data_IF_244825412556
#
_entry.id   IF_244825412556
#
_cell.length_a   1.000
_cell.length_b   1.000
_cell.length_c   1.000
_cell.angle_alpha   90.00
_cell.angle_beta   90.00
_cell.angle_gamma   90.00
#
_symmetry.space_group_name_H-M   'P 1'
#
loop_
_entity.id
_entity.type
_entity.pdbx_description
1 polymer ?
#
# COMPACT_ATOMS: atom_id res chain seq x y z
N UNK A 1 -22.62 49.81 -15.24
CA UNK A 1 -23.34 48.43 -16.46
C UNK A 1 -21.68 47.83 -16.12
N UNK A 2 -22.53 46.72 -14.99
CA UNK A 2 -21.03 46.00 -14.64
C UNK A 2 -21.65 44.37 -15.18
N UNK A 3 -20.51 44.22 -15.93
CA UNK A 3 -20.07 42.61 -16.80
C UNK A 3 -19.37 41.81 -15.59
N UNK A 4 -20.04 40.28 -14.52
CA UNK A 4 -19.23 39.44 -13.89
C UNK A 4 -19.04 38.39 -15.02
N UNK A 5 -17.57 38.48 -14.63
CA UNK A 5 -16.67 37.54 -15.22
C UNK A 5 -17.20 36.16 -14.42
N UNK A 6 -18.00 34.97 -14.75
CA UNK A 6 -18.35 33.93 -13.89
C UNK A 6 -16.76 32.94 -14.63
N UNK A 7 -15.83 32.54 -13.95
CA UNK A 7 -14.56 31.95 -13.74
C UNK A 7 -15.58 30.47 -13.04
N UNK A 8 -15.39 29.87 -14.47
CA UNK A 8 -15.87 27.88 -14.35
C UNK A 8 -14.76 27.26 -14.07
N UNK A 9 -14.84 26.82 -13.04
CA UNK A 9 -13.73 25.90 -12.58
C UNK A 9 -14.06 24.71 -12.98
N UNK A 10 -13.33 24.40 -14.42
CA UNK A 10 -13.14 23.08 -14.57
C UNK A 10 -12.80 22.04 -13.59
N UNK A 11 -13.78 21.00 -13.36
CA UNK A 11 -13.03 20.30 -12.09
C UNK A 11 -13.08 18.72 -13.27
N UNK A 12 -11.88 18.35 -13.78
CA UNK A 12 -11.62 17.33 -14.34
C UNK A 12 -11.74 16.44 -13.89
N UNK A 13 -13.17 15.22 -13.33
CA UNK A 13 -13.03 13.93 -12.86
C UNK A 13 -12.43 13.14 -13.81
N UNK A 14 -11.12 12.69 -13.34
CA UNK A 14 -10.59 11.18 -14.43
C UNK A 14 -11.72 10.56 -14.22
N UNK A 15 -12.86 10.27 -14.90
CA UNK A 15 -13.08 8.97 -14.84
C UNK A 15 -12.54 7.96 -15.52
N UNK A 16 -11.99 6.88 -14.70
CA UNK A 16 -11.50 5.69 -15.40
C UNK A 16 -12.61 5.19 -16.57
N UNK A 17 -12.30 5.31 -17.46
CA UNK A 17 -13.29 5.18 -18.92
C UNK A 17 -13.02 3.55 -18.31
N UNK A 18 -13.37 2.40 -18.04
CA UNK A 18 -13.80 1.33 -18.45
C UNK A 18 -13.84 1.03 -19.53
N UNK A 19 -13.27 0.93 -20.61
CA UNK A 19 -13.62 0.42 -22.10
C UNK A 19 -13.73 -0.76 -22.29
N UNK A 20 -14.82 -0.86 -22.43
CA UNK A 20 -15.92 -2.15 -23.20
C UNK A 20 -15.01 -2.28 -24.53
N UNK A 21 -14.59 -3.71 -24.47
CA UNK A 21 -14.77 -4.52 -25.40
C UNK A 21 -15.85 -5.23 -25.28
N UNK A 22 -16.36 -5.04 -26.66
CA UNK A 22 -17.43 -6.07 -26.89
C UNK A 22 -17.08 -7.35 -27.94
N UNK A 23 -16.82 -8.81 -27.47
CA UNK A 23 -17.09 -9.56 -27.97
C UNK A 23 -18.23 -9.58 -28.90
N UNK A 24 -17.72 -9.95 -30.01
CA UNK A 24 -18.64 -9.73 -31.03
C UNK A 24 -18.75 -11.52 -31.60
N UNK A 25 -19.89 -12.38 -31.19
CA UNK A 25 -20.26 -13.64 -30.87
C UNK A 25 -21.16 -13.83 -30.30
N UNK A 26 -22.26 -15.50 -30.66
CA UNK A 26 -23.09 -15.88 -30.14
C UNK A 26 -22.54 -16.74 -28.78
N UNK A 27 -21.23 -16.61 -28.53
CA UNK A 27 -21.01 -17.62 -27.92
C UNK A 27 -20.82 -17.68 -26.42
N UNK A 28 -21.60 -17.16 -25.66
CA UNK A 28 -22.26 -16.70 -24.04
C UNK A 28 -21.16 -15.71 -23.60
N UNK A 29 -20.15 -15.12 -23.79
CA UNK A 29 -19.42 -14.31 -23.20
C UNK A 29 -19.73 -13.11 -23.38
N UNK A 30 -20.09 -12.16 -22.81
CA UNK A 30 -20.53 -10.84 -22.87
C UNK A 30 -19.44 -10.05 -22.98
N UNK A 31 -18.55 -9.98 -21.71
CA UNK A 31 -17.39 -9.52 -21.93
C UNK A 31 -16.17 -9.91 -21.23
N UNK A 32 -15.09 -9.31 -21.82
CA UNK A 32 -13.69 -10.07 -21.51
C UNK A 32 -12.36 -8.16 -21.19
N UNK A 33 -12.44 -8.57 -19.47
CA UNK A 33 -11.20 -7.17 -19.05
C UNK A 33 -10.38 -8.05 -18.60
N UNK A 34 -9.15 -6.77 -18.35
CA UNK A 34 -7.96 -7.32 -18.38
C UNK A 34 -7.55 -6.60 -17.36
N UNK A 35 -6.97 -6.95 -16.40
CA UNK A 35 -6.33 -6.48 -15.16
C UNK A 35 -4.65 -6.48 -15.58
N UNK A 36 -4.17 -5.54 -14.83
CA UNK A 36 -2.85 -5.56 -14.80
C UNK A 36 -2.19 -6.22 -13.71
N UNK A 37 -1.36 -7.12 -13.91
CA UNK A 37 -0.19 -7.97 -12.40
C UNK A 37 0.67 -7.07 -11.94
N UNK A 38 1.85 -7.86 -11.64
CA UNK A 38 2.76 -6.95 -10.79
C UNK A 38 3.64 -6.46 -12.08
N UNK A 39 3.96 -5.24 -11.30
CA UNK A 39 4.99 -4.39 -12.23
C UNK A 39 6.35 -4.39 -12.06
N UNK A 40 6.63 -4.98 -10.93
CA UNK A 40 7.99 -5.66 -10.30
C UNK A 40 8.10 -7.06 -10.17
N UNK A 41 9.37 -7.52 -10.84
CA UNK A 41 9.70 -9.49 -10.04
C UNK A 41 10.90 -9.34 -9.98
N UNK A 42 11.56 -10.09 -9.36
CA UNK A 42 12.86 -10.48 -8.79
C UNK A 42 13.06 -12.01 -9.86
N UNK A 43 14.25 -11.61 -10.07
CA UNK A 43 15.38 -12.99 -10.69
C UNK A 43 15.06 -14.67 -9.94
N UNK A 44 14.64 -15.66 -10.34
CA UNK A 44 13.68 -16.54 -9.69
C UNK A 44 12.58 -16.69 -9.31
N UNK A 45 11.71 -15.39 -9.27
CA UNK A 45 9.99 -15.47 -9.28
C UNK A 45 9.73 -16.57 -9.59
N UNK A 46 8.62 -17.26 -9.34
CA UNK A 46 7.75 -17.97 -10.08
C UNK A 46 6.54 -17.69 -9.58
N UNK A 47 5.30 -18.05 -10.56
CA UNK A 47 3.86 -17.82 -10.87
C UNK A 47 4.03 -16.22 -10.42
N UNK A 48 4.85 -15.69 -11.05
CA UNK A 48 4.90 -13.82 -11.21
C UNK A 48 3.52 -13.57 -11.92
N UNK A 49 2.48 -13.08 -11.60
CA UNK A 49 1.17 -12.73 -12.09
C UNK A 49 1.89 -11.38 -13.00
N UNK A 50 1.16 -11.91 -14.24
CA UNK A 50 1.92 -10.71 -15.33
C UNK A 50 -0.43 -10.13 -15.82
N UNK A 51 -0.91 -10.79 -15.77
CA UNK A 51 -2.39 -10.52 -16.33
C UNK A 51 -3.42 -11.28 -15.72
N UNK A 52 -4.46 -10.79 -15.24
CA UNK A 52 -5.93 -11.09 -14.85
C UNK A 52 -6.99 -11.00 -15.86
N UNK A 53 -7.04 -12.11 -16.40
CA UNK A 53 -8.33 -11.79 -17.31
C UNK A 53 -9.70 -12.34 -17.03
N UNK A 54 -10.80 -11.44 -16.92
CA UNK A 54 -12.44 -11.12 -15.98
C UNK A 54 -12.68 -11.88 -17.68
N UNK A 55 -13.56 -13.33 -17.71
CA UNK A 55 -14.52 -13.44 -18.56
C UNK A 55 -16.13 -13.44 -18.04
N UNK A 56 -16.64 -12.51 -18.37
CA UNK A 56 -18.23 -12.47 -18.16
C UNK A 56 -18.91 -13.00 -18.76
N UNK A 57 -20.25 -14.11 -17.94
CA UNK A 57 -20.90 -14.62 -19.28
C UNK A 57 -22.53 -14.18 -18.92
N UNK A 58 -23.27 -14.47 -19.98
CA UNK A 58 -24.56 -14.57 -19.97
C UNK A 58 -24.99 -16.15 -19.76
N UNK A 59 -25.45 -16.32 -18.58
CA UNK A 59 -25.55 -17.84 -17.71
C UNK A 59 -26.68 -18.34 -18.66
N UNK A 60 -27.79 -17.55 -19.33
CA UNK A 60 -28.71 -17.91 -20.10
C UNK A 60 -27.91 -18.87 -21.98
N UNK A 61 -26.92 -18.40 -21.68
CA UNK A 61 -26.25 -18.81 -23.26
C UNK A 61 -25.35 -19.82 -23.21
N UNK A 62 -24.95 -20.61 -23.99
CA UNK A 62 -24.42 -21.88 -23.66
C UNK A 62 -22.65 -21.51 -23.27
N UNK A 63 -21.82 -22.52 -22.57
CA UNK A 63 -20.79 -21.71 -22.11
C UNK A 63 -20.24 -22.06 -23.57
N UNK A 64 -18.65 -21.60 -23.80
CA UNK A 64 -18.06 -21.91 -25.06
C UNK A 64 -17.17 -22.54 -23.82
N UNK A 65 -16.53 -23.75 -24.81
CA UNK A 65 -15.38 -24.80 -24.64
C UNK A 65 -13.95 -23.66 -25.38
N UNK A 66 -13.28 -23.21 -23.91
CA UNK A 66 -11.59 -22.26 -24.29
C UNK A 66 -10.86 -23.65 -24.58
N UNK A 67 -9.90 -23.47 -25.22
CA UNK A 67 -9.02 -24.78 -25.72
C UNK A 67 -7.69 -23.79 -25.47
N UNK A 68 -7.35 -22.76 -25.30
CA UNK A 68 -6.64 -21.63 -25.21
C UNK A 68 -6.05 -20.58 -25.02
N UNK A 69 -5.14 -19.84 -24.82
CA UNK A 69 -5.28 -17.98 -24.57
C UNK A 69 -3.85 -17.58 -25.61
N UNK A 70 -4.30 -16.90 -26.61
CA UNK A 70 -3.69 -16.28 -27.30
C UNK A 70 -2.86 -14.51 -27.03
N UNK A 71 -1.66 -14.54 -26.85
CA UNK A 71 -0.69 -13.40 -26.08
C UNK A 71 -0.12 -12.90 -27.22
N UNK A 72 0.60 -11.56 -26.95
CA UNK A 72 1.71 -11.27 -27.46
C UNK A 72 2.67 -10.81 -26.29
N UNK A 73 3.83 -10.98 -26.78
CA UNK A 73 5.35 -10.23 -25.68
C UNK A 73 5.85 -8.95 -26.75
N UNK A 74 5.13 -8.66 -27.43
CA UNK A 74 5.91 -7.48 -27.95
C UNK A 74 6.42 -6.46 -26.99
N UNK A 75 7.49 -6.41 -27.34
CA UNK A 75 7.88 -4.83 -26.09
C UNK A 75 8.93 -5.33 -25.22
N UNK A 76 8.66 -7.13 -25.31
CA UNK A 76 9.82 -7.93 -24.20
C UNK A 76 10.98 -7.64 -24.36
N UNK A 77 12.03 -7.38 -23.13
CA UNK A 77 13.17 -6.96 -23.73
C UNK A 77 13.89 -8.00 -23.93
N UNK A 78 13.81 -9.40 -23.50
CA UNK A 78 14.42 -10.73 -23.72
C UNK A 78 13.44 -11.35 -23.21
N UNK A 79 13.08 -12.53 -23.78
CA UNK A 79 11.66 -13.59 -23.57
C UNK A 79 12.71 -14.82 -23.09
N UNK A 80 14.02 -14.89 -22.88
CA UNK A 80 14.80 -15.67 -22.13
C UNK A 80 14.42 -15.86 -20.61
N UNK A 81 14.18 -14.20 -20.48
CA UNK A 81 14.59 -14.01 -19.00
C UNK A 81 13.07 -15.09 -18.27
N UNK A 82 11.71 -15.01 -19.31
CA UNK A 82 11.08 -15.89 -18.77
C UNK A 82 11.05 -17.45 -19.33
N UNK A 83 11.11 -18.59 -17.85
CA UNK A 83 11.84 -19.67 -17.87
C UNK A 83 10.64 -20.58 -18.29
N UNK A 84 9.15 -19.87 -17.83
CA UNK A 84 7.82 -20.61 -18.01
C UNK A 84 6.49 -19.13 -18.16
N UNK A 85 5.99 -19.67 -18.76
CA UNK A 85 4.21 -19.04 -18.98
C UNK A 85 3.42 -20.07 -18.72
N UNK A 86 2.15 -19.32 -17.55
CA UNK A 86 1.39 -20.71 -16.79
C UNK A 86 0.11 -19.88 -17.09
N UNK A 87 -0.69 -20.86 -17.33
CA UNK A 87 -2.57 -20.06 -17.16
C UNK A 87 -3.23 -20.96 -16.24
N UNK A 88 -3.76 -20.10 -15.41
CA UNK A 88 -4.68 -20.76 -14.33
C UNK A 88 -6.14 -20.41 -14.15
N UNK A 89 -6.94 -20.66 -14.20
CA UNK A 89 -8.29 -20.51 -13.29
C UNK A 89 -8.47 -20.51 -12.39
N UNK A 90 -9.04 -19.46 -11.65
CA UNK A 90 -10.21 -19.79 -10.27
C UNK A 90 -11.56 -19.25 -10.73
N UNK A 91 -11.95 -19.69 -9.99
CA UNK A 91 -14.00 -19.26 -9.81
C UNK A 91 -14.58 -17.95 -8.53
N UNK A 92 -12.85 -17.46 -8.30
CA UNK A 92 -12.70 -16.21 -7.02
C UNK A 92 -11.91 -15.03 -7.62
N UNK A 93 -12.33 -13.66 -7.81
CA UNK A 93 -10.93 -12.62 -8.35
C UNK A 93 -10.36 -12.49 -7.44
N UNK A 94 -9.98 -13.77 -5.97
CA UNK A 94 -8.75 -13.46 -5.18
C UNK A 94 -8.50 -14.57 -5.13
N UNK A 95 -6.91 -14.48 -4.67
CA UNK A 95 -5.99 -15.45 -4.42
C UNK A 95 -5.93 -15.78 -2.94
N UNK A 96 -5.57 -16.45 -2.18
CA UNK A 96 -4.72 -16.64 -0.95
C UNK A 96 -3.67 -17.25 -0.65
N UNK A 97 -2.40 -15.80 -1.04
CA UNK A 97 -1.20 -16.08 -0.75
C UNK A 97 -0.50 -17.15 -2.40
N UNK A 98 -0.33 -18.49 -2.41
CA UNK A 98 -0.56 -19.46 -3.29
C UNK A 98 -1.12 -19.52 -4.31
N UNK A 99 -1.40 -18.86 -5.56
CA UNK A 99 -1.90 -19.07 -6.77
C UNK A 99 -2.41 -20.94 -7.26
N UNK A 100 -1.04 -21.92 -7.14
CA UNK A 100 -1.25 -22.71 -7.22
C UNK A 100 -2.27 -23.66 -6.52
N UNK A 101 -2.20 -23.53 -4.70
CA UNK A 101 -3.11 -23.63 -3.80
C UNK A 101 -4.90 -23.96 -4.17
N UNK A 102 -4.92 -22.55 -4.87
CA UNK A 102 -6.75 -22.77 -5.20
C UNK A 102 -7.10 -22.69 -6.17
N UNK A 103 -6.37 -22.67 -7.29
CA UNK A 103 -6.56 -22.72 -8.82
C UNK A 103 -6.21 -23.96 -9.52
N UNK A 104 -7.55 -24.40 -10.85
CA UNK A 104 -6.76 -25.30 -11.37
C UNK A 104 -5.79 -24.75 -13.06
N UNK A 105 -4.41 -25.08 -12.77
CA UNK A 105 -3.55 -25.45 -13.96
C UNK A 105 -4.25 -25.38 -14.84
N UNK A 106 -4.28 -24.70 -16.07
CA UNK A 106 -4.85 -25.08 -17.16
C UNK A 106 -3.53 -25.02 -18.73
N UNK A 107 -2.29 -24.72 -18.42
CA UNK A 107 -1.15 -24.19 -19.74
C UNK A 107 0.24 -24.51 -18.50
N UNK A 108 1.33 -24.81 -19.25
CA UNK A 108 2.64 -24.24 -19.44
C UNK A 108 3.23 -24.17 -20.54
N UNK A 109 3.87 -23.18 -20.94
CA UNK A 109 4.52 -22.84 -22.26
C UNK A 109 5.78 -22.11 -22.03
N UNK A 110 6.83 -22.81 -22.66
CA UNK A 110 8.07 -21.43 -23.01
C UNK A 110 7.62 -20.07 -23.74
N UNK A 111 8.14 -19.32 -23.35
CA UNK A 111 8.15 -17.44 -24.49
C UNK A 111 8.75 -18.15 -25.10
N UNK A 112 8.21 -17.15 -26.45
CA UNK A 112 8.59 -17.04 -28.17
C UNK A 112 8.81 -15.86 -28.08
N UNK A 113 9.89 -15.01 -28.87
CA UNK A 113 9.53 -13.96 -29.44
C UNK A 113 9.10 -13.63 -30.38
N UNK A 114 7.98 -14.49 -30.85
CA UNK A 114 7.35 -14.71 -31.98
C UNK A 114 6.50 -13.69 -31.39
N UNK A 115 5.33 -12.73 -32.30
CA UNK A 115 4.61 -11.61 -32.36
C UNK A 115 3.50 -11.46 -31.70
N UNK A 116 2.96 -13.33 -32.21
CA UNK A 116 1.73 -13.85 -31.48
C UNK A 116 2.19 -15.07 -30.72
N UNK A 117 1.74 -15.75 -29.25
CA UNK A 117 2.03 -17.12 -29.15
C UNK A 117 0.78 -17.20 -28.75
N UNK A 118 0.43 -18.77 -29.16
CA UNK A 118 -0.75 -19.54 -28.85
C UNK A 118 -0.27 -20.50 -27.83
N UNK A 119 -0.93 -20.48 -26.22
CA UNK A 119 -0.74 -20.97 -25.01
C UNK A 119 -1.95 -22.09 -25.16
N UNK A 120 -1.89 -23.15 -25.30
CA UNK A 120 -2.55 -24.50 -25.67
C UNK A 120 -3.17 -25.00 -24.06
N UNK A 121 -4.31 -25.08 -23.68
CA UNK A 121 -4.37 -25.89 -22.56
C UNK A 121 -4.52 -27.40 -22.38
N UNK A 122 -4.01 -27.51 -21.72
CA UNK A 122 -3.64 -29.41 -21.01
C UNK A 122 -5.21 -30.04 -21.88
N UNK A 123 -6.27 -29.66 -20.75
CA UNK A 123 -7.63 -29.51 -20.75
C UNK A 123 -8.20 -28.19 -21.21
N UNK A 124 -9.99 -28.89 -21.72
CA UNK A 124 -10.57 -27.38 -22.26
C UNK A 124 -11.17 -26.61 -21.21
N UNK A 125 -11.27 -25.31 -21.11
CA UNK A 125 -12.35 -25.10 -20.11
C UNK A 125 -13.28 -24.49 -20.55
N UNK A 126 -14.09 -24.71 -19.31
CA UNK A 126 -15.72 -24.22 -19.63
C UNK A 126 -15.73 -23.13 -18.47
N UNK A 127 -16.15 -22.09 -18.78
CA UNK A 127 -16.48 -20.60 -17.56
C UNK A 127 -17.72 -21.59 -16.83
N UNK A 128 -18.02 -21.67 -16.17
CA UNK A 128 -19.55 -21.83 -15.55
C UNK A 128 -19.84 -20.81 -14.64
N UNK A 129 -19.15 -19.75 -14.40
CA UNK A 129 -19.68 -18.49 -13.45
C UNK A 129 -20.60 -17.66 -14.34
N UNK A 130 -21.18 -16.59 -13.55
CA UNK A 130 -21.25 -15.52 -14.12
C UNK A 130 -20.16 -14.75 -15.03
N UNK A 131 -19.02 -14.57 -13.65
CA UNK A 131 -17.72 -14.28 -13.80
C UNK A 131 -16.51 -15.46 -13.47
N UNK A 132 -15.67 -15.12 -14.51
CA UNK A 132 -14.63 -16.76 -14.71
C UNK A 132 -13.44 -15.93 -14.50
N UNK A 133 -11.68 -16.25 -14.21
CA UNK A 133 -11.23 -15.56 -14.04
C UNK A 133 -10.09 -16.56 -14.22
N UNK A 134 -9.03 -16.29 -15.69
CA UNK A 134 -7.96 -16.45 -15.91
C UNK A 134 -6.48 -15.90 -15.01
N UNK A 135 -5.48 -16.54 -14.99
CA UNK A 135 -4.65 -15.92 -14.68
C UNK A 135 -3.31 -16.30 -15.83
N UNK A 136 -2.84 -14.92 -16.18
CA UNK A 136 -0.95 -15.66 -16.90
C UNK A 136 -0.48 -14.89 -16.07
N UNK A 137 0.75 -15.80 -15.28
CA UNK A 137 1.51 -15.80 -15.03
C UNK A 137 2.84 -16.29 -15.89
N UNK A 138 4.52 -15.79 -14.84
CA UNK A 138 5.85 -16.01 -15.24
C UNK A 138 6.66 -16.65 -14.44
N UNK A 139 7.62 -17.62 -15.03
CA UNK A 139 8.49 -17.90 -14.27
C UNK A 139 9.01 -17.23 -14.27
N UNK A 140 9.77 -16.60 -13.60
CA UNK A 140 11.23 -15.08 -14.05
C UNK A 140 12.56 -16.13 -13.40
N UNK A 141 13.22 -16.07 -15.19
CA UNK A 141 14.46 -17.07 -14.79
C UNK A 141 15.56 -16.60 -13.56
N UNK A 142 15.98 -17.57 -12.90
CA UNK A 142 17.25 -16.98 -12.53
C UNK A 142 18.56 -16.24 -13.02
N UNK A 143 18.64 -16.59 -14.34
CA UNK A 143 19.63 -16.06 -15.01
C UNK A 143 18.96 -14.63 -15.87
N UNK A 144 18.20 -14.08 -15.31
CA UNK A 144 17.21 -13.06 -16.23
C UNK A 144 18.15 -11.83 -15.74
N UNK A 145 17.97 -10.59 -16.89
CA UNK A 145 18.51 -9.32 -16.14
C UNK A 145 18.34 -8.07 -15.82
N UNK A 146 18.79 -8.05 -14.63
CA UNK A 146 17.98 -6.87 -14.34
C UNK A 146 17.87 -5.71 -14.95
N UNK A 147 16.30 -5.05 -14.74
CA UNK A 147 16.29 -3.70 -15.65
C UNK A 147 15.93 -4.27 -16.96
N UNK A 148 15.80 -5.93 -17.44
CA UNK A 148 14.86 -5.62 -18.58
C UNK A 148 13.56 -5.90 -17.96
N UNK A 149 12.58 -5.68 -19.11
CA UNK A 149 10.88 -5.67 -19.36
C UNK A 149 10.77 -7.25 -19.34
N UNK A 150 9.15 -7.45 -19.02
CA UNK A 150 8.32 -8.32 -19.66
C UNK A 150 6.69 -7.41 -19.50
N UNK A 151 6.50 -7.18 -20.98
CA UNK A 151 5.10 -6.13 -21.88
C UNK A 151 4.40 -7.80 -22.29
N UNK A 152 3.62 -8.05 -21.82
CA UNK A 152 2.46 -8.94 -22.58
C UNK A 152 0.84 -8.29 -23.12
N UNK A 153 0.54 -8.43 -23.83
CA UNK A 153 -1.37 -8.71 -23.77
C UNK A 153 -1.59 -9.62 -24.42
N UNK A 154 -3.01 -10.06 -24.11
CA UNK A 154 -3.93 -10.85 -24.19
C UNK A 154 -4.38 -10.28 -25.50
N UNK A 155 -4.45 -11.06 -26.69
CA UNK A 155 -5.02 -10.78 -28.09
C UNK A 155 -5.98 -11.80 -27.77
N UNK A 156 -6.58 -12.58 -26.98
CA UNK A 156 -8.07 -13.53 -27.66
C UNK A 156 -7.81 -14.72 -26.99
N UNK A 157 -8.96 -15.45 -27.03
CA UNK A 157 -9.26 -16.69 -26.47
C UNK A 157 -9.43 -17.77 -27.37
N UNK A 158 -8.68 -18.82 -27.69
CA UNK A 158 -9.16 -19.92 -28.35
C UNK A 158 -10.18 -21.17 -27.98
N UNK A 159 -11.18 -21.02 -29.12
CA UNK A 159 -12.11 -22.17 -28.70
C UNK A 159 -11.99 -23.37 -28.96
N UNK A 160 -12.82 -24.37 -28.57
CA UNK A 160 -12.35 -25.83 -28.95
C UNK A 160 -12.86 -26.03 -30.77
N UNK A 161 -14.17 -25.35 -30.98
CA UNK A 161 -14.64 -25.64 -32.18
C UNK A 161 -13.89 -24.73 -33.17
N UNK A 162 -12.57 -24.05 -32.77
CA UNK A 162 -11.70 -23.89 -33.66
C UNK A 162 -11.92 -21.97 -33.90
N UNK A 163 -13.09 -21.51 -33.35
CA UNK A 163 -13.69 -19.79 -33.47
C UNK A 163 -12.27 -19.42 -32.55
N UNK A 164 -12.27 -17.98 -33.04
CA UNK A 164 -11.24 -17.30 -31.93
C UNK A 164 -12.22 -15.98 -31.30
N UNK A 165 -12.38 -15.76 -30.14
CA UNK A 165 -12.90 -14.55 -29.19
C UNK A 165 -11.34 -13.16 -29.27
N UNK A 166 -11.35 -12.43 -30.01
CA UNK A 166 -10.25 -11.28 -30.20
C UNK A 166 -10.92 -10.41 -28.92
N UNK A 167 -9.58 -9.81 -28.36
CA UNK A 167 -9.50 -9.11 -27.30
C UNK A 167 -8.93 -7.63 -28.04
N UNK A 168 -9.70 -6.83 -28.59
CA UNK A 168 -9.40 -5.35 -29.72
C UNK A 168 -9.05 -4.53 -28.83
N UNK A 169 -9.24 -4.38 -27.94
CA UNK A 169 -8.71 -2.94 -26.94
C UNK A 169 -9.03 -3.07 -25.19
N UNK A 170 -8.87 -2.65 -24.23
CA UNK A 170 -8.64 -2.97 -22.53
C UNK A 170 -7.53 -3.68 -22.29
N UNK A 171 -6.39 -3.61 -23.06
CA UNK A 171 -5.35 -4.37 -22.49
C UNK A 171 -4.87 -2.88 -21.95
N UNK A 172 -3.99 -3.63 -20.34
CA UNK A 172 -3.49 -2.55 -19.49
C UNK A 172 -2.32 -1.90 -20.29
N UNK A 173 -1.39 -0.88 -20.05
CA UNK A 173 0.02 -0.45 -20.49
C UNK A 173 0.78 -0.58 -19.79
N UNK A 174 1.11 -1.37 -18.69
CA UNK A 174 1.94 -1.68 -17.48
C UNK A 174 2.57 -2.45 -17.98
N UNK A 175 4.09 -2.38 -17.67
CA UNK A 175 5.32 -3.08 -17.61
C UNK A 175 5.53 -3.50 -16.93
N UNK A 176 5.99 -4.94 -16.88
CA UNK A 176 6.58 -5.51 -15.68
C UNK A 176 8.41 -5.64 -15.73
N UNK A 177 8.74 -4.93 -14.66
CA UNK A 177 10.66 -4.66 -14.53
C UNK A 177 10.95 -5.28 -13.58
N UNK A 178 11.99 -6.30 -14.22
CA UNK A 178 13.08 -7.10 -13.79
C UNK A 178 14.14 -6.57 -12.77
N UNK A 179 14.21 -6.57 -11.52
CA UNK A 179 15.29 -6.71 -10.16
C UNK A 179 16.23 -7.75 -9.99
N UNK A 180 17.15 -7.64 -9.24
CA UNK A 180 18.38 -8.41 -9.13
C UNK A 180 17.39 -9.18 -7.81
N UNK A 181 17.07 -8.73 -6.67
CA UNK A 181 16.01 -9.17 -5.70
C UNK A 181 14.72 -8.30 -5.46
N UNK A 182 13.71 -9.42 -5.56
CA UNK A 182 11.54 -8.39 -4.89
C UNK A 182 11.28 -9.50 -4.67
N UNK A 183 10.86 -9.31 -3.53
CA UNK A 183 9.61 -10.16 -3.01
C UNK A 183 8.65 -9.65 -2.53
N UNK A 184 7.22 -10.33 -3.34
CA UNK A 184 5.91 -9.48 -2.94
C UNK A 184 5.61 -9.92 -1.60
N UNK A 185 5.05 -8.44 -0.69
CA UNK A 185 4.91 -8.94 0.70
C UNK A 185 3.28 -8.99 0.48
N UNK A 186 2.66 -7.99 -0.11
CA UNK A 186 0.87 -7.68 -0.16
C UNK A 186 1.04 -7.64 -1.45
N UNK A 187 0.01 -9.25 -2.10
CA UNK A 187 -0.65 -9.06 -3.26
C UNK A 187 -1.80 -8.35 -3.97
N UNK A 188 -2.16 -7.66 -4.44
CA UNK A 188 -3.16 -7.21 -4.86
C UNK A 188 -3.76 -8.89 -5.12
N UNK A 189 -5.46 -8.57 -4.69
CA UNK A 189 -6.12 -9.97 -4.60
C UNK A 189 -5.74 -11.08 -3.90
N UNK A 190 -5.02 -10.90 -3.07
CA UNK A 190 -4.63 -11.86 -1.72
C UNK A 190 -5.75 -11.37 -0.72
N UNK A 191 -5.87 -12.40 0.11
CA UNK A 191 -6.74 -11.96 0.95
C UNK A 191 -7.97 -11.68 1.06
N UNK A 192 -8.72 -11.75 -0.10
CA UNK A 192 -10.23 -10.70 -0.39
C UNK A 192 -10.03 -9.61 -0.50
N UNK A 193 -8.66 -8.60 -1.02
CA UNK A 193 -8.58 -7.55 -0.92
C UNK A 193 -7.94 -7.08 -2.08
N UNK A 194 -8.48 -6.26 -3.04
CA UNK A 194 -7.80 -5.55 -4.08
C UNK A 194 -6.74 -5.26 -4.42
N UNK A 195 -6.61 -4.08 -3.07
CA UNK A 195 -5.47 -3.03 -3.11
C UNK A 195 -4.64 -3.10 -1.74
N UNK A 196 -3.41 -2.87 -1.34
CA UNK A 196 -2.97 -2.80 -0.50
C UNK A 196 -2.14 -1.05 -0.64
N UNK A 197 -1.80 -0.51 0.61
CA UNK A 197 -1.27 0.77 0.32
C UNK A 197 -0.68 1.15 1.92
N UNK A 198 -0.06 2.04 1.86
CA UNK A 198 0.43 2.63 2.80
C UNK A 198 1.62 1.86 3.78
N UNK A 199 2.40 1.72 3.36
CA UNK A 199 3.41 0.23 4.05
C UNK A 199 3.99 1.34 5.71
N UNK A 200 4.72 0.71 6.50
CA UNK A 200 4.71 0.89 7.85
C UNK A 200 5.94 -0.16 7.90
N UNK A 201 7.42 -0.37 7.99
CA UNK A 201 8.25 -1.38 8.56
C UNK A 201 9.18 -0.73 9.45
N UNK A 202 9.84 -1.64 10.48
CA UNK A 202 10.56 -1.30 11.55
C UNK A 202 11.51 -2.69 11.55
N UNK A 203 12.81 -2.70 12.37
CA UNK A 203 13.62 -3.33 12.45
C UNK A 203 13.87 -3.67 14.03
N UNK A 204 13.25 -4.32 14.24
CA UNK A 204 12.97 -4.64 16.11
C UNK A 204 14.75 -4.76 16.42
N UNK A 205 15.54 -3.87 17.45
CA UNK A 205 16.59 -3.89 17.60
C UNK A 205 16.69 -3.86 19.21
N UNK A 206 15.13 -3.75 20.44
CA UNK A 206 14.83 -3.91 21.66
C UNK A 206 14.73 -5.33 21.95
N UNK A 207 13.69 -6.19 21.27
CA UNK A 207 13.35 -6.99 21.70
C UNK A 207 14.24 -8.54 21.97
N UNK A 208 14.09 -8.60 23.10
CA UNK A 208 14.68 -9.95 23.32
C UNK A 208 14.78 -11.42 22.68
N UNK A 209 13.97 -11.40 22.40
CA UNK A 209 13.63 -12.96 21.49
C UNK A 209 13.64 -12.76 19.93
N UNK A 210 13.20 -11.23 19.48
CA UNK A 210 12.60 -11.21 18.02
C UNK A 210 14.07 -9.73 17.42
N UNK A 211 15.31 -9.85 18.08
CA UNK A 211 16.11 -8.78 17.37
C UNK A 211 16.61 -9.12 16.32
N UNK A 212 16.45 -8.44 15.23
CA UNK A 212 16.78 -8.39 14.16
C UNK A 212 15.68 -8.71 13.10
N UNK A 213 14.24 -9.16 13.59
CA UNK A 213 13.08 -9.12 12.91
C UNK A 213 12.66 -7.76 12.53
N UNK A 214 12.38 -8.26 11.20
CA UNK A 214 11.54 -7.25 10.07
C UNK A 214 10.46 -6.94 10.41
N UNK A 215 9.44 -5.70 10.79
CA UNK A 215 8.57 -6.23 11.01
C UNK A 215 7.44 -5.11 10.16
N UNK A 216 6.75 -5.64 9.28
CA UNK A 216 5.55 -4.58 8.50
C UNK A 216 3.96 -4.36 8.70
N UNK A 217 3.49 -3.43 8.32
CA UNK A 217 2.15 -3.40 8.49
C UNK A 217 1.73 -2.06 7.06
N UNK A 218 0.53 -2.52 6.88
CA UNK A 218 0.23 -2.07 5.52
C UNK A 218 -1.38 -1.69 5.34
N UNK A 219 -2.36 -1.22 5.15
CA UNK A 219 -3.20 -1.14 4.83
C UNK A 219 -3.92 -1.93 4.23
N UNK A 220 -4.49 -2.67 4.39
CA UNK A 220 -5.66 -4.01 3.32
C UNK A 220 -7.00 -3.66 2.81
N UNK A 221 -7.04 -3.23 1.61
CA UNK A 221 -8.01 -2.14 1.06
C UNK A 221 -9.02 -2.91 0.18
N UNK A 222 -10.13 -3.44 0.77
CA UNK A 222 -11.03 -4.36 0.26
C UNK A 222 -11.91 -4.30 -1.28
N UNK A 223 -12.38 -3.09 -1.82
CA UNK A 223 -13.48 -2.56 -2.60
C UNK A 223 -12.58 -1.58 -3.57
N UNK A 224 -11.92 -0.83 -2.99
CA UNK A 224 -11.37 0.67 -3.59
C UNK A 224 -9.74 1.30 -3.10
N UNK A 225 -8.83 1.54 -3.94
CA UNK A 225 -8.03 2.26 -3.33
C UNK A 225 -8.16 3.38 -2.25
N UNK A 226 -9.28 4.09 -2.36
CA UNK A 226 -9.65 5.57 -1.42
C UNK A 226 -9.21 5.12 -0.08
N UNK A 227 -8.66 6.62 0.34
CA UNK A 227 -8.61 6.65 2.02
C UNK A 227 -10.00 6.26 2.49
N UNK A 228 -9.86 6.26 4.09
CA UNK A 228 -11.10 6.78 4.54
C UNK A 228 -12.07 7.67 4.62
N UNK A 229 -13.46 7.33 4.50
CA UNK A 229 -13.85 6.42 5.40
C UNK A 229 -14.34 5.18 3.78
N UNK A 230 -13.56 4.31 4.41
CA UNK A 230 -13.27 2.77 3.47
C UNK A 230 -13.11 1.67 4.63
N UNK A 231 -14.11 0.26 3.50
CA UNK A 231 -13.39 -0.81 4.37
C UNK A 231 -11.89 -1.10 4.21
N UNK A 232 -10.98 -0.91 5.54
CA UNK A 232 -9.64 -0.84 5.23
C UNK A 232 -9.25 -1.80 6.99
N UNK A 233 -8.51 -2.98 6.23
CA UNK A 233 -7.79 -3.40 7.70
C UNK A 233 -6.48 -3.40 7.63
N UNK A 234 -5.50 -3.03 9.02
CA UNK A 234 -4.65 -3.04 9.46
C UNK A 234 -4.08 -4.56 9.15
N UNK A 235 -2.98 -4.93 8.57
CA UNK A 235 -2.28 -5.83 8.45
C UNK A 235 -0.82 -6.13 8.18
N UNK A 236 0.11 -6.84 9.45
CA UNK A 236 0.87 -7.36 9.72
C UNK A 236 1.81 -8.65 8.39
N UNK A 237 3.31 -8.57 8.43
CA UNK A 237 4.11 -9.65 8.30
C UNK A 237 5.17 -9.10 8.89
N UNK A 238 6.01 -10.76 9.38
CA UNK A 238 7.28 -9.99 9.36
C UNK A 238 8.57 -11.36 9.15
N UNK A 239 9.75 -10.63 9.23
CA UNK A 239 10.67 -11.54 8.82
C UNK A 239 11.99 -12.07 9.59
N UNK A 240 12.22 -13.02 9.94
CA UNK A 240 13.27 -13.38 10.93
C UNK A 240 14.81 -13.27 10.49
N UNK A 241 14.45 -13.53 9.26
CA UNK A 241 16.13 -14.05 7.99
C UNK A 241 16.03 -13.13 6.94
N UNK A 242 16.22 -11.98 7.57
CA UNK A 242 16.40 -10.55 6.72
C UNK A 242 15.86 -10.40 5.34
N UNK A 243 14.55 -10.47 5.68
CA UNK A 243 13.32 -10.61 4.43
C UNK A 243 13.56 -11.83 3.32
N UNK A 244 14.29 -13.39 3.56
CA UNK A 244 14.27 -14.10 2.54
C UNK A 244 13.18 -14.78 2.88
N UNK A 245 12.41 -15.28 3.90
CA UNK A 245 11.03 -15.57 4.41
C UNK A 245 9.93 -14.53 5.12
N UNK A 246 8.96 -14.98 5.20
CA UNK A 246 8.01 -13.97 5.62
C UNK A 246 6.68 -15.08 5.74
N UNK A 247 6.15 -14.61 7.42
CA UNK A 247 4.94 -15.11 8.14
C UNK A 247 3.85 -14.59 6.94
N UNK A 248 2.80 -15.57 7.38
CA UNK A 248 1.43 -15.51 6.74
C UNK A 248 0.90 -13.90 7.79
N UNK A 249 0.25 -13.77 6.87
CA UNK A 249 -0.49 -12.03 6.77
C UNK A 249 -1.33 -12.14 8.05
N UNK A 250 -0.99 -11.23 9.07
CA UNK A 250 -1.92 -11.33 9.84
C UNK A 250 -3.13 -10.19 10.14
N UNK A 251 -4.09 -10.03 10.72
CA UNK A 251 -4.89 -8.91 10.51
C UNK A 251 -4.70 -8.09 12.27
N UNK A 252 -3.84 -6.90 12.26
CA UNK A 252 -3.81 -6.45 13.41
C UNK A 252 -4.84 -5.35 14.02
N UNK A 253 -5.83 -5.12 13.18
CA UNK A 253 -6.84 -4.14 13.46
C UNK A 253 -7.93 -4.58 11.99
N UNK A 254 -9.30 -4.79 12.46
CA UNK A 254 -9.78 -5.05 11.39
C UNK A 254 -11.30 -4.71 11.99
N UNK A 255 -12.26 -4.52 10.85
CA UNK A 255 -13.71 -4.06 11.25
C UNK A 255 -14.75 -5.47 10.32
N UNK A 256 -14.83 -6.60 11.45
CA UNK A 256 -15.60 -7.79 10.72
C UNK A 256 -16.93 -7.10 11.11
N UNK A 257 -17.72 -6.86 10.21
CA UNK A 257 -18.69 -6.75 10.21
C UNK A 257 -19.57 -5.31 10.42
N UNK A 258 -18.70 -4.56 10.34
CA UNK A 258 -19.14 -3.03 10.42
C UNK A 258 -19.10 -2.51 8.88
N UNK A 259 -20.69 -1.72 8.56
CA UNK A 259 -20.82 -1.09 7.11
C UNK A 259 -19.61 -0.73 6.10
N UNK A 260 -19.31 -0.44 5.24
CA UNK A 260 -18.83 -0.13 4.33
C UNK A 260 -17.61 1.07 4.55
N UNK A 261 -18.67 2.38 5.36
CA UNK A 261 -17.55 3.27 5.38
C UNK A 261 -17.08 2.90 7.25
N UNK A 262 -16.39 2.60 7.38
CA UNK A 262 -15.57 2.25 8.95
C UNK A 262 -14.15 1.61 8.50
N UNK A 263 -13.37 1.67 8.81
CA UNK A 263 -12.27 1.06 9.00
C UNK A 263 -10.66 1.71 9.31
N UNK A 264 -9.97 0.89 9.51
CA UNK A 264 -8.52 1.57 10.17
C UNK A 264 -7.43 1.79 9.18
N UNK A 265 -6.41 2.68 9.51
CA UNK A 265 -5.53 3.01 8.21
C UNK A 265 -4.42 4.05 8.28
N UNK A 266 -2.94 4.15 7.33
CA UNK A 266 -2.52 4.84 7.87
C UNK A 266 -1.42 4.47 9.13
N UNK A 267 -1.00 3.24 9.16
CA UNK A 267 -0.26 2.95 10.53
C UNK A 267 0.45 3.39 10.33
N UNK A 268 0.92 4.02 11.78
CA UNK A 268 2.20 4.13 12.01
C UNK A 268 2.64 3.07 13.34
N UNK A 269 4.01 2.72 13.40
CA UNK A 269 4.66 1.72 13.80
C UNK A 269 5.90 2.53 14.60
N UNK A 270 6.03 1.70 16.09
CA UNK A 270 7.48 1.71 16.97
C UNK A 270 7.98 0.97 17.73
N UNK A 271 9.04 0.82 17.62
CA UNK A 271 9.73 -0.40 18.67
C UNK A 271 9.78 0.31 20.14
N UNK A 272 9.79 0.30 20.98
CA UNK A 272 9.87 1.09 22.72
C UNK A 272 11.31 0.75 23.47
N UNK A 273 11.59 1.13 24.11
CA UNK A 273 13.11 0.86 24.68
C UNK A 273 12.99 -0.66 25.25
N UNK A 274 11.88 -1.05 25.83
CA UNK A 274 11.53 -2.72 26.38
C UNK A 274 10.88 -3.30 25.57
N UNK A 275 11.19 -3.20 23.78
CA UNK A 275 11.04 -3.79 22.86
C UNK A 275 9.39 -4.66 22.55
N UNK A 276 8.38 -3.55 23.36
CA UNK A 276 7.30 -3.63 22.83
C UNK A 276 7.03 -2.65 21.60
N UNK A 277 5.94 -3.15 20.59
CA UNK A 277 5.77 -2.59 19.29
C UNK A 277 4.49 -2.17 20.28
N UNK A 278 4.61 -0.57 19.05
CA UNK A 278 2.93 -0.13 19.36
C UNK A 278 2.75 0.68 17.81
N UNK A 279 1.27 0.08 17.58
CA UNK A 279 0.56 1.23 16.30
C UNK A 279 -0.08 1.75 16.59
N UNK A 280 0.05 3.22 16.20
CA UNK A 280 -1.03 4.21 15.70
C UNK A 280 -1.66 4.01 14.54
N UNK A 281 -3.10 4.14 14.36
CA UNK A 281 -3.86 4.47 13.00
C UNK A 281 -4.68 5.70 13.35
N UNK A 282 -5.51 6.15 11.88
CA UNK A 282 -6.39 6.76 11.66
C UNK A 282 -8.18 5.76 11.98
N UNK A 283 -8.82 6.22 11.84
CA UNK A 283 -9.72 5.31 11.77
C UNK A 283 -11.49 6.71 11.56
N UNK A 284 -12.50 5.90 10.95
CA UNK A 284 -13.69 6.70 10.71
C UNK A 284 -14.15 7.54 9.73
N UNK A 285 -13.02 8.70 9.73
CA UNK A 285 -13.92 9.87 8.75
C UNK A 285 -12.69 10.03 8.33
N UNK A 286 -12.76 10.52 6.53
CA UNK A 286 -11.34 11.51 5.91
C UNK A 286 -11.67 12.41 6.85
N UNK A 287 -9.49 12.60 6.80
CA UNK A 287 -9.00 13.65 7.30
C UNK A 287 -9.24 15.40 6.65
N UNK A 288 -9.84 15.31 5.46
CA UNK A 288 -10.32 16.46 4.97
C UNK A 288 -11.47 16.86 5.17
N UNK A 289 -12.31 15.91 5.58
CA UNK A 289 -14.18 16.34 5.13
C UNK A 289 -14.19 16.40 7.47
N UNK A 290 -13.07 15.88 8.01
CA UNK A 290 -13.42 16.04 9.54
C UNK A 290 -13.41 16.99 9.89
N UNK A 291 -14.52 17.38 10.97
CA UNK A 291 -14.65 18.35 12.01
C UNK A 291 -14.55 17.86 13.56
N UNK A 292 -14.85 18.76 14.54
CA UNK A 292 -14.50 18.79 16.05
C UNK A 292 -15.54 17.88 16.29
N UNK A 293 -17.25 17.66 16.23
CA UNK A 293 -17.86 17.34 16.18
C UNK A 293 -18.30 15.98 15.29
N UNK A 294 -17.64 15.45 14.96
CA UNK A 294 -17.56 14.89 13.68
C UNK A 294 -15.90 14.17 12.95
N UNK A 295 -15.27 13.87 14.05
CA UNK A 295 -13.63 13.88 13.51
C UNK A 295 -13.28 12.55 13.19
N UNK A 296 -12.58 12.36 12.30
CA UNK A 296 -11.06 11.47 12.07
C UNK A 296 -10.64 11.13 13.54
N UNK A 297 -10.49 9.53 14.05
CA UNK A 297 -10.29 9.13 15.11
C UNK A 297 -8.68 8.64 15.15
N UNK A 298 -8.24 8.46 16.11
CA UNK A 298 -7.08 7.85 16.68
C UNK A 298 -6.76 6.97 17.30
N UNK A 299 -6.50 5.33 16.61
CA UNK A 299 -6.46 4.47 17.74
C UNK A 299 -4.96 4.01 17.70
N UNK A 300 -5.09 3.24 18.94
CA UNK A 300 -3.56 2.05 19.66
C UNK A 300 -4.06 0.66 19.32
N UNK A 301 -3.03 -0.24 19.12
CA UNK A 301 -2.96 -1.71 19.47
C UNK A 301 -1.29 -1.62 19.14
N UNK A 302 -1.02 -2.51 20.26
CA UNK A 302 0.22 -2.89 20.71
C UNK A 302 0.58 -4.61 20.71
N UNK A 303 2.03 -4.82 20.93
CA UNK A 303 2.67 -6.14 20.70
C UNK A 303 3.33 -6.01 21.56
N UNK A 304 3.42 -7.52 22.51
CA UNK A 304 4.33 -7.82 22.95
C UNK A 304 5.52 -8.50 23.08
N UNK A 305 5.60 -9.29 21.81
CA UNK A 305 5.78 -10.44 21.39
C UNK A 305 6.43 -10.38 19.88
N UNK A 306 6.92 -9.30 19.30
CA UNK A 306 7.13 -8.78 18.30
C UNK A 306 6.47 -8.76 17.24
N UNK A 307 5.10 -8.61 17.42
CA UNK A 307 3.89 -8.79 16.10
C UNK A 307 3.14 -9.88 16.07
N UNK A 308 3.46 -10.88 16.69
CA UNK A 308 2.88 -12.39 16.64
C UNK A 308 1.67 -11.91 17.15
N UNK A 309 0.94 -11.67 18.01
CA UNK A 309 -0.03 -11.30 18.98
C UNK A 309 -0.51 -10.04 19.17
N UNK A 310 -1.64 -8.84 18.99
CA UNK A 310 -1.70 -7.68 19.29
C UNK A 310 -2.95 -7.66 20.12
N UNK A 311 -2.63 -7.05 21.05
CA UNK A 311 -3.95 -6.21 21.60
C UNK A 311 -5.27 -5.56 20.66
N UNK A 312 -6.37 -5.48 21.28
CA UNK A 312 -8.01 -5.32 20.66
C UNK A 312 -7.40 -3.21 20.40
N UNK A 313 -7.12 -3.02 19.40
CA UNK A 313 -7.58 -1.30 19.26
C UNK A 313 -8.40 -0.67 20.15
N UNK A 314 -7.96 0.05 20.82
CA UNK A 314 -8.61 1.08 21.60
C UNK A 314 -8.43 2.95 21.51
N UNK A 315 -9.65 3.28 21.05
CA UNK A 315 -9.29 4.82 20.79
C UNK A 315 -8.47 5.72 21.68
N UNK A 316 -7.79 6.57 21.40
CA UNK A 316 -6.63 7.29 22.29
C UNK A 316 -7.08 8.95 21.57
N UNK A 317 -7.91 9.30 21.17
CA UNK A 317 -8.42 10.30 20.49
C UNK A 317 -8.46 11.66 21.27
N UNK A 318 -9.60 11.16 22.62
CA UNK A 318 -9.54 12.20 23.59
C UNK A 318 -8.26 13.49 24.20
N UNK A 319 -7.55 12.41 24.65
CA UNK A 319 -6.02 12.41 25.01
C UNK A 319 -5.11 13.57 24.06
N UNK A 320 -5.18 13.14 22.71
CA UNK A 320 -4.68 14.15 21.47
C UNK A 320 -5.39 15.17 21.29
N UNK A 321 -6.94 15.08 21.07
CA UNK A 321 -7.53 16.41 20.66
C UNK A 321 -7.09 17.51 21.91
N UNK A 322 -7.41 17.32 23.06
CA UNK A 322 -7.95 17.54 24.23
C UNK A 322 -6.20 18.50 24.56
N UNK A 323 -5.54 17.73 24.04
CA UNK A 323 -3.74 18.32 24.66
C UNK A 323 -3.49 19.50 23.79
N UNK A 324 -4.01 19.22 22.34
CA UNK A 324 -3.30 20.07 21.04
C UNK A 324 -4.32 21.69 21.31
N UNK A 325 -5.55 21.15 22.00
CA UNK A 325 -5.94 22.77 21.86
C UNK A 325 -7.53 22.59 23.33
N UNK A 326 -6.95 22.94 24.25
CA UNK A 326 -7.46 22.78 25.52
C UNK A 326 -8.89 24.48 25.48
N UNK A 327 -8.04 24.82 25.39
CA UNK A 327 -8.42 26.55 25.22
C UNK A 327 -10.10 26.88 24.21
N UNK A 328 -9.63 26.02 23.01
CA UNK A 328 -10.62 26.37 22.23
C UNK A 328 -10.93 25.37 21.03
N UNK A 329 -11.45 24.20 21.57
CA UNK A 329 -11.05 22.85 20.83
C UNK A 329 -12.10 23.40 19.47
N UNK A 330 -12.97 23.57 19.47
CA UNK A 330 -13.46 23.83 18.21
C UNK A 330 -12.98 24.40 17.12
N UNK A 331 -11.89 24.61 17.13
CA UNK A 331 -10.83 24.81 16.01
C UNK A 331 -10.10 23.84 15.17
N UNK A 332 -9.92 22.90 16.38
CA UNK A 332 -9.01 21.57 16.12
C UNK A 332 -10.27 20.91 15.39
N UNK A 333 -9.76 20.79 13.84
CA UNK A 333 -11.15 20.06 13.19
C UNK A 333 -10.74 18.45 12.57
N UNK A 334 -9.54 18.38 12.56
CA UNK A 334 -8.92 17.12 12.43
C UNK A 334 -7.68 16.66 13.09
N UNK A 335 -7.38 15.31 13.50
CA UNK A 335 -5.69 15.09 13.29
C UNK A 335 -5.51 13.56 12.91
N UNK A 336 -4.32 13.27 12.37
CA UNK A 336 -4.04 11.96 12.08
C UNK A 336 -2.99 11.56 12.66
N UNK A 337 -2.31 10.47 12.79
CA UNK A 337 -0.87 10.29 12.78
C UNK A 337 -0.29 10.11 11.60
N UNK A 338 0.71 10.47 11.03
CA UNK A 338 1.26 10.38 10.09
C UNK A 338 2.14 8.68 9.32
N UNK A 339 1.94 8.12 8.58
CA UNK A 339 1.87 6.57 8.42
C UNK A 339 3.21 6.42 8.47
N UNK A 340 3.98 5.17 8.57
CA UNK A 340 5.15 4.96 8.48
C UNK A 340 6.09 4.81 9.81
N UNK A 341 7.01 4.46 10.09
CA UNK A 341 7.58 4.95 11.50
C UNK A 341 7.93 6.02 12.63
N UNK A 342 7.51 5.72 13.85
CA UNK A 342 7.68 6.49 15.27
C UNK A 342 9.00 6.39 15.76
N UNK A 343 9.37 7.05 16.72
CA UNK A 343 10.55 7.53 16.79
C UNK A 343 10.90 7.21 18.59
N UNK A 344 11.71 6.34 18.84
CA UNK A 344 11.80 6.05 19.94
C UNK A 344 13.25 6.41 20.04
N UNK A 345 13.30 7.45 21.48
CA UNK A 345 14.47 8.24 21.51
C UNK A 345 15.68 7.28 22.15
N UNK A 346 17.03 7.68 21.92
CA UNK A 346 18.06 6.95 22.34
C UNK A 346 19.24 7.67 23.01
N UNK A 347 19.39 9.28 22.52
CA UNK A 347 20.92 9.81 22.53
C UNK A 347 20.35 11.30 22.98
N UNK A 348 19.62 11.18 23.81
CA UNK A 348 19.17 12.62 24.51
C UNK A 348 20.24 12.88 25.70
N UNK A 349 20.87 14.32 25.63
CA UNK A 349 21.50 14.59 26.82
C UNK A 349 20.95 14.44 28.42
N UNK A 350 19.65 14.45 28.24
CA UNK A 350 18.70 14.31 29.27
C UNK A 350 18.51 12.93 29.45
N UNK A 351 18.94 11.96 30.28
CA UNK A 351 18.78 10.39 30.11
C UNK A 351 17.13 9.90 30.62
N UNK A 352 16.46 11.07 31.08
CA UNK A 352 15.50 11.08 31.19
C UNK A 352 14.35 11.21 30.67
N UNK A 353 14.53 11.53 29.47
CA UNK A 353 13.86 11.58 28.03
C UNK A 353 14.48 10.62 26.63
N UNK A 354 15.31 9.22 27.52
CA UNK A 354 15.34 8.27 26.41
C UNK A 354 14.66 7.29 26.61
N UNK A 355 13.69 6.65 25.72
CA UNK A 355 12.68 6.21 25.64
C UNK A 355 11.48 6.78 25.53
N UNK A 356 11.63 8.16 25.33
CA UNK A 356 10.46 8.62 25.08
C UNK A 356 10.19 8.27 23.51
N UNK A 357 8.55 7.56 23.39
CA UNK A 357 8.12 7.57 22.02
C UNK A 357 7.46 9.07 21.13
N UNK A 358 7.89 9.41 20.03
CA UNK A 358 7.02 10.00 19.53
C UNK A 358 6.73 9.72 17.97
N UNK A 359 5.74 10.23 17.45
CA UNK A 359 4.80 9.95 16.31
C UNK A 359 4.66 11.81 15.84
N UNK A 360 4.84 11.60 14.79
CA UNK A 360 4.12 12.86 14.22
C UNK A 360 2.46 13.00 13.37
N UNK A 361 2.10 13.91 13.74
CA UNK A 361 0.61 14.27 13.55
C UNK A 361 0.56 15.22 12.86
N UNK A 362 -0.52 14.68 11.83
CA UNK A 362 -1.04 15.87 11.27
C UNK A 362 -2.11 16.84 11.45
N UNK A 363 -2.13 18.18 12.33
CA UNK A 363 -3.63 18.87 12.76
C UNK A 363 -4.07 19.83 11.45
N UNK A 364 -5.62 19.39 11.59
CA UNK A 364 -6.15 20.60 10.44
C UNK A 364 -6.81 21.76 11.27
N UNK A 365 -7.20 22.45 11.31
CA UNK A 365 -7.95 24.02 11.95
C UNK A 365 -8.66 24.60 11.13
N UNK A 366 -9.00 25.07 11.62
CA UNK A 366 -10.76 25.73 11.22
C UNK A 366 -10.48 26.79 9.92
N UNK A 367 -8.89 27.60 10.36
CA UNK A 367 -8.34 28.30 9.64
C UNK A 367 -7.17 28.39 9.66
N UNK A 368 -6.44 28.77 8.20
CA UNK A 368 -4.81 28.25 8.08
C UNK A 368 -4.33 26.90 7.60
N UNK A 369 -3.28 27.10 7.21
CA UNK A 369 -2.38 25.25 6.50
C UNK A 369 -2.54 24.50 7.91
N UNK A 370 -2.33 23.18 7.37
CA UNK A 370 -2.22 22.12 7.86
C UNK A 370 -0.96 22.45 8.68
N UNK A 371 -0.39 21.77 10.22
CA UNK A 371 0.37 22.52 10.77
C UNK A 371 0.96 20.37 11.42
N UNK A 372 2.47 19.86 11.75
CA UNK A 372 2.16 19.19 11.82
C UNK A 372 2.83 18.95 13.70
N UNK A 373 2.21 18.49 14.60
CA UNK A 373 2.65 18.31 15.87
C UNK A 373 2.98 16.97 16.46
N UNK A 374 3.76 17.25 17.58
CA UNK A 374 4.22 15.48 17.89
C UNK A 374 3.77 15.31 18.96
N UNK A 375 2.92 14.07 19.06
CA UNK A 375 2.66 13.29 19.70
C UNK A 375 3.63 12.09 20.89
N UNK A 376 3.57 12.66 21.67
CA UNK A 376 4.49 11.68 22.65
C UNK A 376 3.94 10.79 23.99
N UNK A 377 4.79 10.04 24.09
CA UNK A 377 4.63 9.10 25.19
C UNK A 377 6.10 8.97 26.20
N UNK A 378 6.21 9.38 27.18
CA UNK A 378 6.89 9.00 28.45
C UNK A 378 6.71 7.20 29.30
N UNK A 379 5.40 6.86 28.90
CA UNK A 379 5.35 5.29 29.64
C UNK A 379 5.11 4.91 28.87
N UNK A 380 5.85 4.51 27.51
CA UNK A 380 5.49 2.54 26.83
C UNK A 380 4.15 2.67 26.12
N UNK A 381 3.38 4.34 25.83
CA UNK A 381 2.11 4.52 25.20
C UNK A 381 0.58 3.93 26.17
N UNK A 382 1.17 4.18 27.92
CA UNK A 382 -0.13 4.39 28.35
C UNK A 382 -0.75 5.42 28.06
N UNK A 383 -0.26 6.69 28.23
CA UNK A 383 -0.72 7.83 28.05
C UNK A 383 0.05 9.04 27.29
N UNK A 384 -1.02 9.75 26.59
CA UNK A 384 -0.14 10.34 25.32
C UNK A 384 -0.40 11.84 25.35
N UNK A 385 0.44 12.61 25.25
CA UNK A 385 0.78 13.77 25.24
C UNK A 385 1.27 14.81 23.88
N UNK A 386 1.14 15.79 23.83
CA UNK A 386 1.45 16.55 22.51
C UNK A 386 2.35 17.70 22.74
N UNK A 387 3.43 17.77 21.47
CA UNK A 387 4.43 18.99 21.49
C UNK A 387 3.71 20.04 21.71
N UNK A 388 4.02 21.20 22.80
CA UNK A 388 4.00 22.48 22.70
C UNK A 388 3.52 23.27 22.03
N UNK A 389 3.98 23.35 20.48
CA UNK A 389 3.80 24.00 19.52
C UNK A 389 4.21 22.92 18.14
N UNK A 390 3.78 23.89 16.79
CA UNK A 390 4.15 22.75 15.79
C UNK A 390 5.32 23.12 15.54
N UNK A 391 5.35 21.28 15.38
CA UNK A 391 6.69 21.33 14.92
C UNK A 391 7.11 21.92 13.28
N UNK A 392 5.91 21.85 12.83
CA UNK A 392 6.13 22.81 11.49
C UNK A 392 4.58 22.84 11.12
N UNK A 393 4.64 24.13 10.01
CA UNK A 393 3.17 24.90 9.91
C UNK A 393 3.36 25.02 7.92
N UNK A 394 2.53 24.72 8.13
CA UNK A 394 2.46 24.02 6.37
C UNK A 394 2.75 22.99 5.67
N UNK A 395 3.11 21.97 6.79
CA UNK A 395 3.50 20.37 6.91
C UNK A 395 2.21 19.70 6.63
N UNK A 396 2.53 18.22 5.50
CA UNK A 396 1.50 17.02 5.50
C UNK A 396 1.99 16.11 6.60
N UNK A 397 2.24 15.02 5.66
CA UNK A 397 3.34 13.34 6.14
C UNK A 397 4.34 13.63 6.76
N UNK A 398 4.91 13.59 7.91
CA UNK A 398 6.40 13.74 7.83
C UNK A 398 7.11 12.49 8.53
N UNK A 399 8.12 12.34 8.56
CA UNK A 399 8.93 11.82 9.56
C UNK A 399 9.80 12.33 10.23
N UNK A 400 10.03 11.56 11.39
CA UNK A 400 11.43 12.13 12.54
C UNK A 400 12.49 11.11 12.58
N UNK A 401 13.57 11.18 12.25
CA UNK A 401 14.60 10.78 13.25
C UNK A 401 15.52 11.59 14.61
N UNK A 402 16.55 10.94 14.76
CA UNK A 402 17.34 11.12 15.94
C UNK A 402 18.62 11.23 15.59
N UNK A 403 19.18 12.37 15.74
CA UNK A 403 20.51 12.46 15.36
C UNK A 403 21.98 12.08 16.66
N UNK A 404 22.99 11.68 16.55
CA UNK A 404 23.65 10.86 17.55
C UNK A 404 24.31 11.75 18.85
N UNK A 405 23.79 12.86 18.43
CA UNK A 405 24.04 14.28 19.23
C UNK A 405 22.42 14.66 20.31
N UNK A 406 21.78 14.05 19.69
CA UNK A 406 19.71 13.84 20.65
C UNK A 406 19.28 14.93 19.65
N UNK A 407 19.73 15.50 18.79
CA UNK A 407 18.92 16.42 17.96
C UNK A 407 18.16 15.86 17.11
N UNK A 408 16.24 16.28 17.40
CA UNK A 408 15.13 15.27 16.31
C UNK A 408 15.40 16.17 15.26
N UNK A 409 14.98 15.66 14.08
CA UNK A 409 14.95 16.36 12.84
C UNK A 409 13.72 15.78 12.41
N UNK A 410 12.57 17.01 11.79
CA UNK A 410 11.60 16.62 11.18
C UNK A 410 11.69 16.99 9.78
N UNK A 411 10.82 15.90 9.00
CA UNK A 411 11.02 15.93 7.39
C UNK A 411 9.67 15.98 6.92
N UNK A 412 8.76 16.95 6.40
CA UNK A 412 7.28 16.87 6.12
C UNK A 412 7.38 16.97 4.72
N UNK A 413 6.17 16.35 4.09
CA UNK A 413 5.91 16.79 3.05
C UNK A 413 4.96 18.07 2.39
N UNK A 414 5.47 18.61 1.44
CA UNK A 414 4.46 20.04 0.89
C UNK A 414 4.94 20.02 -0.38
N UNK A 415 3.99 20.88 -0.87
CA UNK A 415 3.93 20.75 -3.08
C UNK A 415 5.63 21.95 -3.08
N UNK A 416 5.99 21.04 -3.64
CA UNK A 416 7.50 21.85 -3.86
C UNK A 416 8.09 21.42 -3.25
N UNK A 417 9.62 22.47 -2.86
CA UNK A 417 10.38 21.84 -1.37
C UNK A 417 10.03 21.42 -0.68
N UNK A 418 10.60 20.35 0.01
CA UNK A 418 10.46 19.36 1.59
C UNK A 418 10.99 20.55 2.45
N UNK A 419 9.73 20.73 3.82
CA UNK A 419 10.13 20.95 4.84
C UNK A 419 10.69 20.31 5.89
N UNK A 420 11.30 21.21 6.69
CA UNK A 420 12.65 20.75 7.61
C UNK A 420 12.08 21.48 8.61
N UNK A 421 12.79 20.92 10.39
CA UNK A 421 12.68 21.57 11.22
C UNK A 421 13.36 20.32 12.34
N UNK A 422 14.35 21.24 13.50
CA UNK A 422 14.86 20.75 14.39
C UNK A 422 14.09 20.91 15.98
N UNK A 423 14.57 19.84 16.12
CA UNK A 423 14.05 19.93 18.21
C UNK A 423 15.44 19.18 18.83
N UNK A 424 15.45 20.32 19.99
CA UNK A 424 16.90 20.07 21.01
C UNK A 424 16.37 19.24 22.01
N UNK A 425 14.84 19.34 22.60
CA UNK A 425 14.89 18.98 23.32
C UNK A 425 13.53 17.93 23.79
N UNK A 426 13.91 16.98 22.83
CA UNK A 426 13.44 15.57 22.44
C UNK A 426 11.87 15.69 21.88
N UNK A 427 11.58 16.71 21.12
CA UNK A 427 10.18 17.17 20.14
C UNK A 427 9.25 17.53 20.80
N UNK A 428 9.94 18.50 22.05
CA UNK A 428 9.02 19.53 22.78
C UNK A 428 8.64 20.88 21.95
N UNK A 429 9.70 21.16 21.73
CA UNK A 429 9.84 22.46 21.31
C UNK A 429 10.72 22.63 20.09
N UNK A 430 10.14 23.51 18.97
CA UNK A 430 10.48 23.27 17.89
C UNK A 430 11.76 24.81 17.47
N UNK A 431 12.55 24.80 16.52
CA UNK A 431 13.24 26.01 15.61
C UNK A 431 12.83 26.82 14.73
N UNK A 432 12.85 27.40 13.74
CA UNK A 432 12.38 28.04 12.52
C UNK A 432 12.29 26.96 11.34
N UNK A 433 11.49 26.97 10.97
CA UNK A 433 11.04 25.78 10.04
C UNK A 433 11.68 26.48 8.71
N UNK A 434 12.18 25.32 7.84
CA UNK A 434 13.29 25.35 6.63
C UNK A 434 12.43 24.73 5.36
N UNK A 435 12.93 24.89 4.19
CA UNK A 435 12.95 24.04 3.11
C UNK A 435 14.36 23.68 2.81
N UNK A 436 14.51 22.72 2.11
CA UNK A 436 15.20 22.44 1.38
C UNK A 436 15.36 22.60 -0.39
N UNK A 437 15.55 23.17 -1.46
CA UNK A 437 15.64 23.51 -2.96
C UNK A 437 15.95 22.29 -3.18
N UNK A 438 17.02 21.17 -2.60
CA UNK A 438 17.53 19.99 -3.75
C UNK A 438 16.95 18.66 -3.10
N UNK A 439 16.03 19.15 -2.59
CA UNK A 439 14.67 18.23 -2.05
C UNK A 439 13.46 18.68 -2.47
N UNK A 440 12.98 18.57 -4.03
CA UNK A 440 11.63 18.77 -4.48
C UNK A 440 11.01 17.41 -4.93
N UNK A 441 10.14 17.67 -4.17
CA UNK A 441 9.14 16.65 -4.18
C UNK A 441 7.45 16.48 -4.73
N UNK A 442 7.43 15.45 -5.08
CA UNK A 442 6.19 15.46 -5.89
C UNK A 442 4.86 15.50 -4.59
N UNK A 443 4.64 15.75 -3.79
CA UNK A 443 3.75 15.98 -2.82
C UNK A 443 3.40 14.23 -2.45
N UNK A 444 4.74 13.62 -2.17
CA UNK A 444 3.83 12.29 -1.24
C UNK A 444 4.77 11.98 -0.18
N UNK A 445 4.42 11.15 0.62
CA UNK A 445 4.83 10.99 2.09
C UNK A 445 6.24 10.43 1.73
N UNK A 446 7.19 10.61 2.62
CA UNK A 446 8.56 9.90 2.09
C UNK A 446 9.30 9.31 3.59
N UNK A 447 10.03 8.65 3.33
CA UNK A 447 11.00 8.16 4.69
C UNK A 447 12.22 9.36 5.01
N UNK A 448 12.45 8.65 5.79
CA UNK A 448 14.08 9.59 5.97
C UNK A 448 14.73 8.57 7.38
N UNK A 449 16.02 8.17 6.94
CA UNK A 449 17.06 7.25 8.39
C UNK A 449 18.26 7.88 8.42
N UNK A 450 18.44 8.00 9.47
CA UNK A 450 20.34 8.33 9.66
C UNK A 450 20.87 7.01 9.42
N UNK A 451 21.89 6.95 8.10
CA UNK A 451 22.53 5.97 7.54
C UNK A 451 23.59 5.77 8.22
N UNK A 452 24.50 7.22 8.70
CA UNK A 452 25.77 7.26 9.54
C UNK A 452 26.24 8.74 10.24
N UNK A 453 26.66 9.25 11.01
CA UNK A 453 26.70 10.46 11.94
C UNK A 453 26.89 11.31 10.59
N UNK A 454 26.93 11.68 9.60
CA UNK A 454 26.55 13.03 9.02
C UNK A 454 25.73 12.23 7.71
N UNK A 455 25.37 11.58 7.27
CA UNK A 455 24.86 10.65 6.32
C UNK A 455 23.43 10.29 6.49
N UNK A 456 22.13 11.28 6.21
CA UNK A 456 20.81 11.05 5.67
C UNK A 456 20.42 10.32 4.42
N UNK A 457 19.82 9.22 4.63
CA UNK A 457 18.86 8.83 3.21
C UNK A 457 17.39 9.45 3.25
N UNK A 458 16.33 10.27 2.45
CA UNK A 458 15.59 10.54 2.46
C UNK A 458 14.79 9.67 1.46
#
# INVERSE_FOLDING_TARGET
MNKYSRTISLIVFLLFCKTFAMASGDNGITDITIDQGFLTAGKGNADHILLRINLKRDLLMEAPLLSGLRISLDGTTDCNDISSLKVYATQTPFLNGDIKAYSLLLAEAGASAENSLDISFSSDFMPLKEVNYLWLTADISSEAKAGNKIDVRCEGLLCKDGSFMSVESGNPEGITCIYDRQTMLFNPWDNGSEFYRIPAMIVLENSSQHKGRILTVTDRRFNSNADLPNKIDLVARHSDDNGASWSDTKTIAGIYNQGPDYGYGDAAIVETGNGKVICLMAADRQFQRSTYDDRIKVYQTSSNDGGETWEKPHEISDAIYDAVYKDAPSKLQGVFVTSGKGLCLKHQKRKSVNGRILFVMVCKFTDGPYCNYIVYSDDEGKTWNVSKEAAFVGGDEAKLVEEHDGTVVISTRRSGERGFNVSHDGGLTWGKGYTNKDLWGNSCNADMLVYSKDIYLH
#
